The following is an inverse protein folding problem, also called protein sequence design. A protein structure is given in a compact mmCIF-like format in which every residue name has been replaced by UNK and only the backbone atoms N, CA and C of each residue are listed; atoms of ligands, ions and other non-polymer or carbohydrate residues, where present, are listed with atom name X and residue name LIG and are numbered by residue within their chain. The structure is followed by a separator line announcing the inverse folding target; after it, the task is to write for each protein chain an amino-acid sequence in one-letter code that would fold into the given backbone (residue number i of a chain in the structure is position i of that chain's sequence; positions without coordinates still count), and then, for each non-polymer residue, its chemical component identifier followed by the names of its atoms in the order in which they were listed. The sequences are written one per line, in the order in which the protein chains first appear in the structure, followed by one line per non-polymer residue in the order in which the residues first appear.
data_IF_850986744645
#
_entry.id   IF_850986744645
#
_cell.length_a   1.000
_cell.length_b   1.000
_cell.length_c   1.000
_cell.angle_alpha   90.00
_cell.angle_beta   90.00
_cell.angle_gamma   90.00
#
_symmetry.space_group_name_H-M   'P 1'
#
loop_
_entity.id
_entity.type
_entity.pdbx_description
1 polymer ?
#
# COMPACT_ATOMS: atom_id res chain seq x y z
N UNK A 1 0.84 -13.00 9.23
CA UNK A 1 2.28 -13.39 8.74
C UNK A 1 3.24 -12.18 8.80
N UNK A 2 2.50 -11.02 7.71
CA UNK A 2 2.72 -9.75 7.54
C UNK A 2 3.59 -8.76 9.00
N UNK A 3 3.33 -8.50 9.84
CA UNK A 3 3.67 -8.11 11.20
C UNK A 3 4.87 -8.64 11.62
N UNK A 4 4.52 -10.48 11.85
CA UNK A 4 5.94 -11.08 12.37
C UNK A 4 7.28 -10.89 11.42
N UNK A 5 7.11 -11.03 9.97
CA UNK A 5 8.35 -10.77 9.21
C UNK A 5 8.97 -9.52 9.29
N UNK A 6 7.96 -8.37 9.41
CA UNK A 6 8.55 -6.43 9.69
C UNK A 6 9.08 -6.50 11.59
N UNK A 7 8.58 -7.26 12.22
CA UNK A 7 9.26 -7.40 13.77
C UNK A 7 10.63 -8.13 13.90
N UNK A 8 10.21 -9.69 12.73
CA UNK A 8 11.77 -10.15 12.82
C UNK A 8 13.17 -9.42 12.00
N UNK A 9 12.52 -8.55 10.90
CA UNK A 9 13.83 -7.77 10.38
C UNK A 9 14.15 -6.73 11.50
N UNK A 10 13.37 -6.14 11.77
CA UNK A 10 13.65 -5.42 12.68
C UNK A 10 14.62 -5.62 14.19
N UNK A 11 13.89 -6.46 14.79
CA UNK A 11 15.05 -7.73 15.44
C UNK A 11 15.98 -7.70 15.08
N UNK A 12 16.29 -8.15 14.28
CA UNK A 12 17.25 -8.88 13.68
C UNK A 12 18.56 -7.73 12.74
N UNK A 13 17.85 -6.37 12.31
CA UNK A 13 18.54 -4.72 12.46
C UNK A 13 18.83 -4.75 13.79
N UNK A 14 18.51 -4.86 15.15
CA UNK A 14 18.90 -4.29 16.17
C UNK A 14 19.91 -4.99 16.07
N UNK A 15 19.84 -6.12 16.36
CA UNK A 15 20.86 -7.36 16.84
C UNK A 15 22.19 -7.02 16.16
N UNK A 16 22.09 -6.95 14.67
CA UNK A 16 23.29 -6.44 13.81
C UNK A 16 24.23 -4.63 14.12
N UNK A 17 22.97 -3.76 14.59
CA UNK A 17 23.76 -2.53 15.38
C UNK A 17 24.39 -2.95 16.93
N UNK A 18 23.74 -4.05 17.84
CA UNK A 18 24.15 -4.09 18.84
C UNK A 18 25.36 -5.23 18.38
N UNK A 19 25.74 -5.87 17.80
CA UNK A 19 26.82 -6.93 17.60
C UNK A 19 28.25 -6.21 18.14
N UNK A 20 28.23 -5.23 17.31
CA UNK A 20 29.82 -4.74 17.53
C UNK A 20 29.93 -4.09 18.96
N UNK A 21 29.10 -3.29 20.17
CA UNK A 21 29.30 -3.44 21.20
C UNK A 21 29.72 -4.69 22.23
N UNK A 22 28.51 -5.25 21.67
CA UNK A 22 28.84 -7.07 22.09
C UNK A 22 30.40 -7.61 21.89
N UNK A 23 31.07 -7.11 21.03
CA UNK A 23 32.36 -7.49 20.38
C UNK A 23 32.21 -9.23 19.68
N UNK A 24 31.10 -9.05 18.74
CA UNK A 24 30.71 -10.07 18.06
C UNK A 24 31.47 -9.96 17.02
N UNK A 25 31.89 -11.01 16.17
CA UNK A 25 32.43 -11.09 14.70
C UNK A 25 31.57 -10.19 13.82
N UNK A 26 32.51 -9.64 12.76
CA UNK A 26 31.84 -8.53 11.78
C UNK A 26 30.96 -9.80 11.11
N UNK A 27 31.31 -11.12 10.71
CA UNK A 27 30.31 -11.61 10.15
C UNK A 27 29.10 -12.23 10.43
N UNK A 28 28.88 -11.79 11.46
CA UNK A 28 27.63 -11.98 12.46
C UNK A 28 26.72 -11.06 12.22
N UNK A 29 27.12 -9.76 12.14
CA UNK A 29 26.28 -8.67 11.72
C UNK A 29 25.99 -8.36 10.74
N UNK A 30 26.92 -9.55 9.30
CA UNK A 30 26.34 -9.29 7.94
C UNK A 30 25.61 -10.68 8.10
N UNK A 31 25.27 -11.22 8.63
CA UNK A 31 24.80 -12.72 8.20
C UNK A 31 22.88 -12.12 8.86
N UNK A 32 23.18 -11.62 10.30
CA UNK A 32 21.54 -10.78 10.48
C UNK A 32 20.96 -9.93 9.42
N UNK A 33 22.31 -9.25 8.98
CA UNK A 33 21.43 -8.33 7.90
C UNK A 33 20.95 -8.72 6.66
N UNK A 34 21.76 -9.69 6.45
CA UNK A 34 21.22 -10.57 4.98
C UNK A 34 19.91 -10.99 5.21
N UNK A 35 19.72 -11.90 6.30
CA UNK A 35 18.20 -12.26 7.19
C UNK A 35 17.11 -11.38 6.80
N UNK A 36 17.48 -10.68 7.81
CA UNK A 36 16.56 -9.03 7.73
C UNK A 36 15.98 -8.35 6.11
N UNK A 37 17.16 -8.37 5.48
CA UNK A 37 16.38 -8.13 4.22
C UNK A 37 15.72 -9.24 3.46
N UNK A 38 15.93 -10.50 3.79
CA UNK A 38 15.07 -11.29 3.17
C UNK A 38 13.65 -11.45 3.81
N UNK A 39 13.69 -10.76 4.89
CA UNK A 39 12.44 -10.88 5.51
C UNK A 39 11.43 -9.63 5.57
N UNK A 40 12.55 -8.73 5.14
CA UNK A 40 11.44 -7.34 4.16
C UNK A 40 10.93 -7.64 3.11
N UNK A 41 12.01 -8.24 2.68
CA UNK A 41 11.51 -8.21 0.80
C UNK A 41 10.10 -9.44 0.68
N UNK A 42 10.26 -10.43 1.40
CA UNK A 42 9.24 -11.01 1.66
C UNK A 42 8.03 -10.58 2.13
N UNK A 43 8.08 -10.10 3.45
CA UNK A 43 6.87 -8.81 4.20
C UNK A 43 6.61 -7.86 3.48
N UNK A 44 7.04 -7.08 2.41
CA UNK A 44 6.62 -6.70 1.31
C UNK A 44 5.75 -7.40 -0.17
N UNK A 45 6.47 -8.07 -0.57
CA UNK A 45 5.80 -9.19 -1.38
C UNK A 45 4.26 -9.70 -1.34
N UNK A 46 4.54 -9.93 0.09
CA UNK A 46 3.34 -10.40 0.52
C UNK A 46 2.49 -9.48 0.73
N UNK A 47 2.60 -8.54 1.07
CA UNK A 47 2.10 -7.00 1.23
C UNK A 47 1.25 -6.50 -0.19
N UNK A 48 2.31 -6.65 -1.02
CA UNK A 48 1.57 -6.05 -2.52
C UNK A 48 0.99 -7.22 -3.16
N UNK A 49 1.05 -8.54 -2.54
CA UNK A 49 0.21 -9.76 -3.71
C UNK A 49 -1.43 -9.62 -2.35
N UNK A 50 -1.21 -9.14 -1.12
CA UNK A 50 -2.29 -9.39 -0.17
C UNK A 50 -3.27 -7.68 -0.39
N UNK A 51 -2.81 -6.82 -1.13
CA UNK A 51 -3.12 -5.63 -1.22
C UNK A 51 -4.76 -5.58 -2.48
N UNK A 52 -5.37 -6.83 -2.11
CA UNK A 52 -6.71 -6.82 -2.49
C UNK A 52 -7.12 -5.15 -2.76
N UNK A 53 -7.25 -5.15 -4.49
CA UNK A 53 -8.10 -4.38 -4.65
C UNK A 53 -9.58 -3.86 -3.98
N UNK A 54 -10.08 -3.50 -3.04
CA UNK A 54 -11.22 -3.32 -2.50
C UNK A 54 -11.82 -2.50 -3.42
N UNK A 55 -13.42 -3.56 -4.09
CA UNK A 55 -14.49 -2.88 -4.65
C UNK A 55 -14.86 -1.14 -4.94
N UNK A 56 -14.10 -0.93 -6.02
CA UNK A 56 -14.29 0.55 -5.63
C UNK A 56 -15.96 1.05 -6.21
N UNK A 57 -16.62 0.47 -5.12
CA UNK A 57 -18.11 0.68 -4.94
C UNK A 57 -18.71 1.82 -4.74
N UNK A 58 -19.37 2.80 -5.36
CA UNK A 58 -19.86 4.18 -4.74
C UNK A 58 -20.96 3.49 -3.70
N UNK A 59 -21.11 4.79 -2.91
CA UNK A 59 -22.32 4.66 -2.33
C UNK A 59 -23.56 5.61 -2.67
N UNK A 60 -24.54 5.76 -2.25
CA UNK A 60 -25.79 6.09 -2.85
C UNK A 60 -25.31 7.50 -2.83
N UNK A 61 -24.44 8.61 -1.73
CA UNK A 61 -24.48 9.61 -1.88
C UNK A 61 -23.50 10.38 -3.04
N UNK A 62 -22.65 9.46 -2.98
CA UNK A 62 -21.61 9.43 -4.25
C UNK A 62 -22.11 9.28 -5.43
N UNK A 63 -23.34 8.31 -5.63
CA UNK A 63 -23.78 8.37 -6.49
C UNK A 63 -24.84 9.43 -6.99
N UNK A 64 -25.16 9.83 -5.96
CA UNK A 64 -26.02 11.05 -6.41
C UNK A 64 -25.31 12.23 -6.72
N UNK A 65 -23.94 12.62 -5.85
CA UNK A 65 -22.62 13.75 -6.37
C UNK A 65 -22.69 13.33 -8.08
N UNK A 66 -21.82 12.61 -8.13
CA UNK A 66 -21.77 12.08 -9.64
C UNK A 66 -22.75 12.37 -10.51
N UNK A 67 -24.00 11.94 -10.42
CA UNK A 67 -24.69 12.12 -11.13
C UNK A 67 -25.16 13.50 -11.33
N UNK A 68 -25.21 14.36 -10.31
CA UNK A 68 -24.83 16.15 -10.41
C UNK A 68 -23.71 16.66 -10.97
N UNK A 69 -23.17 16.04 -10.69
CA UNK A 69 -21.88 16.75 -11.44
C UNK A 69 -21.77 16.13 -13.36
N UNK A 70 -22.52 15.00 -13.93
CA UNK A 70 -22.69 15.03 -14.96
C UNK A 70 -23.67 15.97 -15.40
N UNK A 71 -24.72 15.94 -14.97
CA UNK A 71 -26.05 16.43 -15.41
C UNK A 71 -25.30 18.11 -15.40
N UNK A 72 -24.70 18.78 -14.75
CA UNK A 72 -23.99 20.23 -14.65
C UNK A 72 -22.79 20.47 -15.73
N UNK A 73 -22.76 19.19 -16.43
CA UNK A 73 -21.64 18.83 -17.61
C UNK A 73 -20.02 19.22 -17.23
N UNK A 74 -19.99 18.85 -15.62
CA UNK A 74 -18.69 18.10 -15.47
C UNK A 74 -17.91 17.46 -14.76
N UNK A 75 -17.76 16.49 -16.12
CA UNK A 75 -17.28 14.98 -15.93
C UNK A 75 -15.97 14.94 -15.47
N UNK A 76 -14.95 15.96 -15.80
CA UNK A 76 -13.35 15.96 -15.45
C UNK A 76 -13.63 15.94 -13.93
N UNK A 77 -14.36 17.25 -13.27
CA UNK A 77 -14.42 17.43 -11.88
C UNK A 77 -15.00 15.57 -11.25
N UNK A 78 -15.94 15.48 -11.78
CA UNK A 78 -16.60 13.75 -11.80
C UNK A 78 -15.32 12.84 -11.18
N UNK A 79 -14.76 12.58 -12.32
CA UNK A 79 -13.70 11.90 -12.23
C UNK A 79 -12.40 12.29 -11.11
N UNK A 80 -12.25 13.63 -11.07
CA UNK A 80 -11.37 13.78 -9.83
C UNK A 80 -11.69 13.51 -8.62
N UNK A 81 -12.95 13.63 -8.56
CA UNK A 81 -13.56 13.18 -7.41
C UNK A 81 -13.70 12.12 -6.95
N UNK A 82 -13.84 10.91 -7.81
CA UNK A 82 -13.60 9.18 -7.66
C UNK A 82 -12.57 9.05 -7.01
N UNK A 83 -11.55 10.09 -7.76
CA UNK A 83 -9.81 9.90 -7.61
C UNK A 83 -9.58 10.18 -5.87
N UNK A 84 -10.25 10.77 -5.59
CA UNK A 84 -10.28 11.60 -4.60
C UNK A 84 -10.88 10.49 -2.90
N UNK A 85 -11.98 10.13 -3.56
CA UNK A 85 -12.29 8.97 -2.44
C UNK A 85 -11.67 7.71 -2.61
N UNK A 86 -11.29 7.33 -3.40
CA UNK A 86 -10.40 6.02 -3.97
C UNK A 86 -9.10 6.47 -4.11
N UNK A 87 -8.41 5.47 -2.94
CA UNK A 87 -6.89 5.74 -3.36
C UNK A 87 -6.40 4.94 -4.46
N UNK A 88 -5.46 5.09 -5.15
CA UNK A 88 -4.63 4.37 -6.23
C UNK A 88 -6.10 4.01 -7.23
N UNK A 89 -6.78 4.88 -7.45
CA UNK A 89 -7.59 5.08 -8.43
C UNK A 89 -6.66 6.12 -10.06
N UNK A 90 -6.97 5.06 -11.08
CA UNK A 90 -6.36 5.49 -12.30
C UNK A 90 -7.33 6.34 -12.80
N UNK A 91 -6.92 7.35 -13.93
CA UNK A 91 -7.80 8.35 -14.70
C UNK A 91 -9.07 7.72 -15.41
N UNK A 92 -8.40 6.86 -15.75
CA UNK A 92 -9.50 5.64 -16.66
C UNK A 92 -10.10 4.57 -15.91
N UNK A 93 -9.29 4.18 -14.91
CA UNK A 93 -10.43 3.70 -13.80
C UNK A 93 -11.61 4.69 -13.44
N UNK A 94 -11.58 5.46 -12.82
CA UNK A 94 -12.47 6.56 -12.67
C UNK A 94 -13.35 6.69 -13.28
N UNK A 95 -12.99 7.12 -14.72
CA UNK A 95 -13.75 7.55 -15.40
C UNK A 95 -14.80 6.48 -16.43
N UNK A 96 -14.17 5.10 -16.04
CA UNK A 96 -14.78 4.16 -16.04
C UNK A 96 -16.31 3.89 -14.87
N UNK A 97 -15.68 4.32 -13.26
CA UNK A 97 -17.08 4.72 -12.68
C UNK A 97 -18.06 5.93 -13.09
N UNK A 98 -17.21 6.83 -13.18
CA UNK A 98 -17.95 8.10 -13.81
C UNK A 98 -19.42 7.48 -14.81
N UNK A 99 -18.90 6.48 -15.95
CA UNK A 99 -19.26 6.16 -17.28
C UNK A 99 -20.59 5.23 -16.44
N UNK A 100 -20.47 4.84 -15.73
CA UNK A 100 -21.70 3.53 -15.01
C UNK A 100 -22.73 4.32 -13.90
N UNK A 101 -22.10 5.46 -13.61
CA UNK A 101 -23.38 6.59 -12.91
C UNK A 101 -24.26 7.27 -13.76
#
# INVERSE_FOLDING_TARGET
MRNLAFILAGILSLLAVFSAPLGWPRWVALAALGVAFVFLAWGFADTARNMQAKPKILDAEQHATIARMKAEGNTPMAISQVQLWFRNTSPEEAARIVAGV
#
